data_IF_932547572173
#
_entry.id   IF_932547572173
#
_cell.length_a   1.000
_cell.length_b   1.000
_cell.length_c   1.000
_cell.angle_alpha   90.00
_cell.angle_beta   90.00
_cell.angle_gamma   90.00
#
_symmetry.space_group_name_H-M   'P 1'
#
loop_
_entity.id
_entity.type
_entity.pdbx_description
1 polymer ?
#
# COMPACT_ATOMS: atom_id res chain seq x y z
N UNK A 1 -1.00 7.54 14.68
CA UNK A 1 -0.95 7.86 13.30
C UNK A 1 -1.86 7.48 12.28
N UNK A 2 -2.43 6.31 12.03
CA UNK A 2 -2.85 5.90 11.30
C UNK A 2 -4.44 6.19 11.13
N UNK A 3 -5.09 6.25 12.27
CA UNK A 3 -6.81 6.82 12.54
C UNK A 3 -6.61 8.53 11.75
N UNK A 4 -5.87 9.35 12.02
CA UNK A 4 -5.88 10.52 11.49
C UNK A 4 -5.31 10.25 10.07
N UNK A 5 -4.35 10.03 9.70
CA UNK A 5 -4.18 9.90 8.09
C UNK A 5 -5.38 9.26 7.37
N UNK A 6 -6.23 8.29 8.26
CA UNK A 6 -7.24 7.54 7.33
C UNK A 6 -8.78 8.19 7.45
N UNK A 7 -8.97 9.19 8.42
CA UNK A 7 -9.91 10.54 8.70
C UNK A 7 -9.62 11.42 7.54
N UNK A 8 -8.26 11.78 7.89
CA UNK A 8 -7.86 13.03 6.72
C UNK A 8 -8.19 12.74 4.88
N UNK A 9 -7.67 11.12 4.87
CA UNK A 9 -7.72 10.51 3.28
C UNK A 9 -9.31 10.90 2.18
N UNK A 10 -10.36 11.22 3.25
CA UNK A 10 -11.68 11.64 3.00
C UNK A 10 -11.61 12.39 1.98
N UNK A 11 -10.74 13.53 2.31
CA UNK A 11 -10.24 15.18 1.88
C UNK A 11 -9.08 15.08 1.52
N UNK A 12 -8.14 14.40 1.46
CA UNK A 12 -6.77 14.51 0.99
C UNK A 12 -6.64 13.65 -0.16
N UNK A 13 -7.40 12.80 -0.24
CA UNK A 13 -6.99 11.46 -0.95
C UNK A 13 -7.67 12.48 -2.51
N UNK A 14 -8.94 12.66 -2.56
CA UNK A 14 -9.57 12.83 -3.49
C UNK A 14 -8.97 14.19 -4.41
N UNK A 15 -8.30 14.95 -3.40
CA UNK A 15 -7.42 16.62 -3.65
C UNK A 15 -6.45 15.63 -4.53
N UNK A 16 -6.04 15.46 -3.76
CA UNK A 16 -4.38 14.74 -4.53
C UNK A 16 -4.49 13.81 -5.60
N UNK A 17 -5.58 13.03 -5.65
CA UNK A 17 -5.75 12.87 -6.96
C UNK A 17 -5.97 13.52 -8.09
N UNK A 18 -6.94 14.34 -7.61
CA UNK A 18 -7.29 15.31 -8.15
C UNK A 18 -5.67 16.07 -9.39
N UNK A 19 -5.08 16.53 -8.48
CA UNK A 19 -4.54 17.66 -8.87
C UNK A 19 -3.30 16.15 -9.67
N UNK A 20 -3.10 15.56 -9.19
CA UNK A 20 -1.66 14.52 -9.78
C UNK A 20 -2.37 13.59 -10.77
N UNK A 21 -3.18 13.35 -11.07
CA UNK A 21 -3.72 12.84 -11.73
C UNK A 21 -4.79 13.30 -12.79
N UNK A 22 -5.58 14.26 -12.48
CA UNK A 22 -6.71 15.00 -13.17
C UNK A 22 -5.99 15.43 -14.54
N UNK A 23 -4.84 15.44 -14.76
CA UNK A 23 -4.37 16.33 -16.15
C UNK A 23 -4.01 15.00 -16.83
N UNK A 24 -4.05 13.81 -16.32
CA UNK A 24 -3.51 12.36 -17.30
C UNK A 24 -5.31 11.88 -17.40
N UNK A 25 -6.39 11.81 -16.73
CA UNK A 25 -7.44 11.34 -16.56
C UNK A 25 -8.66 11.87 -15.73
N UNK A 26 -10.50 11.79 -16.49
CA UNK A 26 -10.74 12.24 -15.94
C UNK A 26 -10.84 12.43 -14.26
N UNK A 27 -10.57 13.62 -13.04
CA UNK A 27 -11.29 12.36 -11.87
C UNK A 27 -12.25 13.58 -11.28
N UNK A 28 -13.08 12.92 -11.00
CA UNK A 28 -14.27 12.81 -9.84
C UNK A 28 -13.80 13.24 -8.59
N UNK A 29 -13.73 14.16 -7.94
CA UNK A 29 -12.82 14.01 -6.83
C UNK A 29 -13.94 14.12 -5.82
N UNK A 30 -15.42 14.91 -6.16
CA UNK A 30 -16.48 14.35 -4.94
C UNK A 30 -16.75 12.66 -4.95
N UNK A 31 -16.67 12.28 -5.96
CA UNK A 31 -17.41 10.88 -5.61
C UNK A 31 -16.40 9.88 -5.41
N UNK A 32 -15.04 10.63 -5.62
CA UNK A 32 -14.07 9.83 -4.63
C UNK A 32 -13.96 9.86 -3.19
N UNK A 33 -14.08 10.85 -2.79
CA UNK A 33 -14.65 11.44 -1.15
C UNK A 33 -15.40 10.71 -0.78
N UNK A 34 -16.84 10.68 -1.11
CA UNK A 34 -18.13 10.27 -0.96
C UNK A 34 -17.90 8.40 -1.35
N UNK A 35 -16.78 7.76 -1.70
CA UNK A 35 -16.95 6.49 -1.62
C UNK A 35 -15.34 6.17 -0.78
N UNK A 36 -14.56 6.80 -0.33
CA UNK A 36 -13.78 6.89 0.90
C UNK A 36 -14.21 7.29 1.94
N UNK A 37 -15.47 7.80 2.07
CA UNK A 37 -15.97 8.19 3.19
C UNK A 37 -16.66 6.59 3.74
N UNK A 38 -17.37 6.49 2.61
CA UNK A 38 -18.30 4.76 3.03
C UNK A 38 -17.42 3.62 2.72
N UNK A 39 -16.79 3.90 2.34
CA UNK A 39 -15.43 2.28 2.23
C UNK A 39 -15.09 2.81 3.35
N UNK A 40 -14.37 3.58 4.11
CA UNK A 40 -12.99 3.37 4.96
C UNK A 40 -14.17 3.96 6.21
N UNK A 41 -14.16 5.14 6.20
CA UNK A 41 -14.83 5.92 7.68
C UNK A 41 -15.81 5.11 8.11
N UNK A 42 -16.91 4.93 7.76
CA UNK A 42 -18.23 3.99 8.00
C UNK A 42 -17.70 2.85 9.21
N UNK A 43 -17.22 2.02 7.99
CA UNK A 43 -16.89 0.98 8.46
C UNK A 43 -15.91 1.05 9.74
N UNK A 44 -15.28 1.79 10.04
CA UNK A 44 -14.19 2.15 11.11
C UNK A 44 -15.12 2.71 12.17
N UNK A 45 -15.69 3.46 12.07
CA UNK A 45 -16.79 4.12 13.28
C UNK A 45 -17.58 3.09 13.45
N UNK A 46 -17.77 2.61 12.85
CA UNK A 46 -18.89 0.81 13.15
C UNK A 46 -18.08 -0.03 14.16
N UNK A 47 -17.39 -0.22 13.77
CA UNK A 47 -16.30 -1.02 14.42
C UNK A 47 -15.91 -0.46 15.42
N UNK A 48 -15.21 0.68 15.86
CA UNK A 48 -15.12 1.73 16.91
C UNK A 48 -16.08 1.44 17.85
N UNK A 49 -17.58 1.50 16.96
CA UNK A 49 -18.87 1.96 18.24
C UNK A 49 -19.08 0.25 18.56
N UNK A 50 -18.91 -0.40 18.05
CA UNK A 50 -19.51 -2.30 18.21
C UNK A 50 -17.78 -2.70 19.50
N UNK A 51 -16.97 -1.96 18.89
CA UNK A 51 -16.12 -2.16 20.18
C UNK A 51 -16.39 -1.77 21.47
N UNK A 52 -17.06 -0.78 21.75
CA UNK A 52 -17.75 0.52 22.92
C UNK A 52 -19.11 -0.26 23.57
N UNK A 53 -19.64 -1.01 22.20
CA UNK A 53 -21.14 -1.26 23.00
C UNK A 53 -20.62 -2.77 23.39
N UNK A 54 -20.13 -3.78 22.34
CA UNK A 54 -19.99 -5.48 22.90
C UNK A 54 -18.54 -6.02 23.18
N UNK A 55 -17.93 -5.32 23.83
CA UNK A 55 -16.25 -5.58 24.16
C UNK A 55 -15.98 -6.92 24.40
N UNK A 56 -16.78 -8.04 24.87
CA UNK A 56 -16.90 -9.25 25.03
C UNK A 56 -16.92 -10.00 23.84
N UNK A 57 -17.77 -9.47 22.98
CA UNK A 57 -17.92 -10.34 21.85
C UNK A 57 -16.45 -10.04 20.75
N UNK A 58 -16.39 -8.52 20.90
CA UNK A 58 -14.61 -8.34 19.74
C UNK A 58 -14.22 -8.97 20.50
N UNK A 59 -13.60 -8.96 21.25
CA UNK A 59 -12.53 -9.61 22.38
C UNK A 59 -12.03 -11.12 21.72
N UNK A 60 -13.47 -11.66 21.45
CA UNK A 60 -13.25 -13.36 20.88
C UNK A 60 -13.22 -13.17 19.28
N UNK A 61 -13.63 -12.29 18.61
CA UNK A 61 -13.02 -12.22 17.00
C UNK A 61 -11.75 -11.70 16.79
N UNK A 62 -11.13 -10.73 17.43
CA UNK A 62 -10.16 -9.64 17.16
C UNK A 62 -9.16 -10.61 17.11
N UNK A 63 -8.69 -11.99 17.39
CA UNK A 63 -7.95 -13.02 17.12
C UNK A 63 -7.32 -13.34 16.12
N UNK A 64 -9.07 -13.58 15.25
CA UNK A 64 -9.34 -14.16 13.57
C UNK A 64 -9.67 -13.06 12.42
N UNK A 65 -8.97 -11.76 13.02
CA UNK A 65 -8.72 -10.62 12.10
C UNK A 65 -8.07 -10.13 11.39
N UNK A 66 -6.70 -10.49 11.68
CA UNK A 66 -5.53 -10.77 11.09
C UNK A 66 -5.89 -11.85 9.58
N UNK A 67 -6.03 -13.07 9.77
CA UNK A 67 -6.28 -14.25 8.77
C UNK A 67 -7.52 -13.87 7.97
N UNK A 68 -8.38 -13.31 8.83
CA UNK A 68 -9.23 -12.48 7.68
C UNK A 68 -9.02 -11.73 6.67
N UNK A 69 -7.78 -10.55 7.48
CA UNK A 69 -7.55 -9.25 6.56
C UNK A 69 -6.66 -9.93 5.42
N UNK A 70 -6.02 -10.85 5.93
CA UNK A 70 -5.10 -11.22 5.11
C UNK A 70 -5.91 -11.87 3.61
N UNK A 71 -7.11 -12.88 3.75
CA UNK A 71 -7.68 -13.66 2.82
C UNK A 71 -8.00 -12.91 2.32
N UNK A 72 -9.35 -11.76 2.71
CA UNK A 72 -10.28 -10.75 1.74
C UNK A 72 -8.63 -10.22 1.44
N UNK A 73 -7.83 -9.30 1.22
CA UNK A 73 -6.92 -8.72 0.79
C UNK A 73 -5.76 -9.66 -0.26
N UNK A 74 -5.37 -10.62 0.19
CA UNK A 74 -5.06 -11.43 -1.33
C UNK A 74 -6.64 -11.70 -2.33
N UNK A 75 -7.65 -11.85 -1.87
CA UNK A 75 -8.31 -12.24 -3.23
C UNK A 75 -8.62 -11.37 -3.97
N UNK A 76 -9.05 -9.85 -3.15
CA UNK A 76 -8.89 -8.33 -4.14
C UNK A 76 -7.82 -8.16 -5.08
N UNK A 77 -6.66 -8.72 -4.29
CA UNK A 77 -5.32 -8.81 -5.25
C UNK A 77 -5.51 -9.54 -6.39
N UNK A 78 -5.71 -10.62 -6.35
CA UNK A 78 -5.85 -11.56 -7.09
C UNK A 78 -6.92 -11.26 -8.26
N UNK A 79 -8.20 -11.09 -7.87
CA UNK A 79 -9.12 -10.23 -8.65
C UNK A 79 -8.47 -9.39 -9.58
N UNK A 80 -8.06 -8.09 -9.46
CA UNK A 80 -7.12 -7.23 -9.96
C UNK A 80 -5.94 -7.88 -11.19
N UNK A 81 -5.34 -8.94 -10.67
CA UNK A 81 -4.44 -9.57 -11.20
C UNK A 81 -5.10 -10.60 -12.43
N UNK A 82 -6.37 -11.44 -12.09
CA UNK A 82 -7.08 -12.16 -13.19
C UNK A 82 -7.29 -11.58 -14.63
N UNK A 83 -8.08 -9.79 -14.06
CA UNK A 83 -8.69 -9.06 -14.82
C UNK A 83 -7.58 -8.66 -15.58
N UNK A 84 -6.12 -8.80 -15.50
CA UNK A 84 -5.23 -7.62 -16.25
C UNK A 84 -4.08 -8.89 -16.88
N UNK A 85 -4.76 -10.48 -16.76
CA UNK A 85 -3.52 -11.51 -17.06
C UNK A 85 -3.56 -11.94 -18.31
N UNK A 86 -4.31 -11.41 -19.16
CA UNK A 86 -3.99 -11.35 -20.94
C UNK A 86 -2.65 -10.59 -21.23
N UNK A 87 -2.36 -9.32 -20.55
CA UNK A 87 -1.78 -8.09 -21.01
C UNK A 87 -0.73 -8.30 -20.26
N UNK A 88 -0.78 -9.13 -19.07
CA UNK A 88 0.49 -9.67 -17.73
C UNK A 88 1.62 -10.91 -18.74
N UNK A 89 0.81 -11.48 -19.41
CA UNK A 89 1.22 -12.78 -19.81
C UNK A 89 1.71 -12.18 -21.45
N UNK A 90 1.09 -11.06 -22.22
CA UNK A 90 1.55 -11.02 -23.17
C UNK A 90 3.00 -9.85 -22.81
N UNK A 91 3.41 -9.40 -21.97
CA UNK A 91 4.22 -8.40 -21.50
C UNK A 91 5.79 -9.41 -20.58
N UNK A 92 4.85 -11.09 -20.27
CA UNK A 92 6.38 -11.85 -19.81
C UNK A 92 6.83 -12.54 -20.81
N UNK A 93 5.57 -12.87 -21.94
CA UNK A 93 6.16 -13.99 -23.02
C UNK A 93 7.27 -13.19 -24.19
N UNK A 94 7.63 -11.76 -24.20
CA UNK A 94 8.22 -10.88 -25.08
C UNK A 94 9.26 -11.17 -24.74
N UNK A 95 9.51 -11.64 -23.20
CA UNK A 95 11.18 -11.84 -22.91
C UNK A 95 11.74 -12.93 -23.58
N UNK A 96 13.48 -12.45 -24.15
CA UNK A 96 14.12 -13.55 -25.19
C UNK A 96 14.45 -14.29 -24.46
N UNK A 97 14.18 -15.75 -24.33
CA UNK A 97 15.02 -16.32 -23.44
C UNK A 97 16.29 -16.89 -24.22
N UNK A 98 17.26 -15.53 -23.55
CA UNK A 98 19.17 -15.78 -23.62
C UNK A 98 19.39 -16.49 -22.75
N UNK A 99 20.44 -17.44 -23.12
CA UNK A 99 21.09 -17.53 -21.37
C UNK A 99 22.28 -16.92 -20.03
N UNK A 100 21.54 -15.48 -20.42
CA UNK A 100 22.45 -14.54 -19.74
C UNK A 100 21.12 -13.92 -18.57
N UNK A 101 21.25 -14.11 -17.32
CA UNK A 101 20.41 -13.76 -16.06
C UNK A 101 20.41 -12.02 -15.86
N UNK A 102 20.85 -11.41 -16.29
CA UNK A 102 21.28 -9.64 -16.27
C UNK A 102 20.58 -9.14 -17.98
N UNK A 103 20.31 -10.29 -18.97
CA UNK A 103 19.93 -9.48 -19.88
C UNK A 103 17.98 -10.09 -19.49
N UNK A 104 18.11 -10.86 -19.17
CA UNK A 104 16.34 -11.87 -18.68
C UNK A 104 15.56 -10.61 -17.91
N UNK A 105 16.40 -9.72 -16.52
CA UNK A 105 16.27 -9.05 -15.73
C UNK A 105 15.73 -7.91 -16.87
N UNK A 106 16.20 -7.54 -17.41
CA UNK A 106 16.69 -5.78 -18.49
C UNK A 106 15.63 -5.85 -19.10
N UNK A 107 14.86 -7.16 -19.96
CA UNK A 107 13.70 -7.17 -20.47
C UNK A 107 12.31 -7.70 -19.79
N UNK A 108 12.37 -7.76 -18.48
CA UNK A 108 11.64 -8.22 -17.60
C UNK A 108 11.10 -6.00 -17.28
N UNK A 109 12.15 -6.16 -16.93
CA UNK A 109 11.89 -4.27 -16.31
C UNK A 109 11.31 -3.62 -17.38
N UNK A 110 11.94 -3.84 -18.78
CA UNK A 110 11.33 -3.09 -19.91
C UNK A 110 9.74 -2.94 -20.39
N UNK A 111 9.42 -3.93 -19.68
CA UNK A 111 7.84 -4.23 -20.00
C UNK A 111 6.93 -3.63 -19.37
N UNK A 112 5.64 -2.56 -20.08
CA UNK A 112 4.18 -2.22 -18.89
C UNK A 112 4.80 -2.46 -17.37
N UNK A 113 4.16 -3.92 -17.09
CA UNK A 113 4.14 -4.62 -15.89
C UNK A 113 5.92 -4.35 -15.14
N UNK A 114 6.52 -4.51 -15.77
CA UNK A 114 8.43 -4.06 -15.24
C UNK A 114 8.39 -2.86 -14.76
N UNK A 115 7.72 -1.68 -15.58
CA UNK A 115 7.68 -0.29 -15.25
C UNK A 115 6.42 -0.08 -13.91
N UNK A 116 5.41 -0.62 -13.86
CA UNK A 116 4.37 -0.96 -12.54
C UNK A 116 5.23 -1.68 -11.30
N UNK A 117 5.94 -2.53 -11.48
CA UNK A 117 7.04 -3.01 -10.14
C UNK A 117 7.79 -2.33 -10.06
N UNK A 118 8.63 -1.71 -10.72
CA UNK A 118 9.31 -0.63 -10.31
C UNK A 118 9.36 0.23 -9.69
N UNK A 119 8.08 0.98 -10.53
CA UNK A 119 7.63 1.93 -9.95
C UNK A 119 6.68 1.98 -8.41
N UNK A 120 6.48 1.02 -8.44
CA UNK A 120 5.68 0.96 -6.85
C UNK A 120 6.97 0.46 -5.73
N UNK A 121 7.56 -0.46 -6.37
CA UNK A 121 9.02 -0.88 -5.61
C UNK A 121 9.76 1.08 -5.08
N UNK A 122 9.68 1.79 -6.10
CA UNK A 122 10.61 3.10 -5.80
C UNK A 122 9.37 3.92 -5.05
N UNK A 123 8.51 3.91 -5.28
CA UNK A 123 7.21 4.67 -4.15
C UNK A 123 7.40 4.42 -2.90
N UNK A 124 7.90 3.21 -2.11
CA UNK A 124 7.96 2.46 -0.93
C UNK A 124 8.62 2.22 -0.63
N UNK A 125 10.19 2.05 -1.39
CA UNK A 125 11.05 2.26 -0.67
C UNK A 125 11.92 3.95 -0.44
N UNK A 126 11.41 4.55 -0.93
CA UNK A 126 11.02 6.45 -0.93
C UNK A 126 10.53 6.58 0.25
N UNK A 127 8.84 6.00 0.39
CA UNK A 127 7.95 6.27 1.24
C UNK A 127 8.50 5.91 3.32
N UNK A 128 9.54 4.40 2.85
CA UNK A 128 10.07 4.15 4.10
C UNK A 128 11.41 5.02 4.18
N UNK A 129 12.19 4.90 3.74
CA UNK A 129 13.05 6.09 3.60
C UNK A 129 13.09 7.37 4.32
N UNK A 130 12.48 8.18 3.40
CA UNK A 130 11.88 9.12 3.88
C UNK A 130 11.28 9.44 4.74
N UNK A 131 10.45 8.75 5.30
CA UNK A 131 9.57 8.50 6.62
C UNK A 131 11.16 8.30 7.59
N UNK A 132 11.61 7.74 7.58
CA UNK A 132 12.82 7.22 8.72
C UNK A 132 13.42 8.76 8.83
N UNK A 133 13.68 8.79 7.59
CA UNK A 133 14.82 9.89 7.89
C UNK A 133 14.44 11.81 8.26
N UNK A 134 12.99 11.84 7.68
CA UNK A 134 12.00 12.97 8.26
C UNK A 134 11.65 12.79 9.78
N UNK A 135 11.77 11.62 10.12
CA UNK A 135 11.86 11.63 11.85
C UNK A 135 13.32 11.69 12.09
N UNK A 136 13.82 11.02 11.97
CA UNK A 136 15.43 11.60 12.75
C UNK A 136 15.84 12.81 12.85
N UNK A 137 15.92 13.99 11.55
CA UNK A 137 15.78 15.29 11.26
C UNK A 137 15.11 16.02 12.39
N UNK A 138 13.76 15.34 12.60
CA UNK A 138 12.48 15.95 13.29
C UNK A 138 13.42 15.58 14.86
N UNK A 139 14.05 14.77 15.35
CA UNK A 139 14.84 14.42 16.38
C UNK A 139 14.22 13.45 17.63
N UNK A 140 13.20 12.59 16.76
CA UNK A 140 12.65 11.69 17.56
C UNK A 140 13.35 10.28 17.40
N UNK A 141 13.20 9.66 18.62
CA UNK A 141 13.31 8.72 19.13
C UNK A 141 13.29 7.44 17.91
N UNK A 142 14.44 6.30 18.23
CA UNK A 142 14.67 5.02 17.19
C UNK A 142 13.52 4.56 17.09
N UNK A 143 12.91 3.63 18.35
CA UNK A 143 11.20 3.46 18.19
C UNK A 143 9.92 3.78 17.23
N UNK A 144 10.18 5.56 17.59
CA UNK A 144 9.62 6.54 17.03
C UNK A 144 9.65 6.81 15.27
N UNK A 145 10.88 6.78 14.83
CA UNK A 145 11.75 6.51 13.42
C UNK A 145 11.42 5.51 13.15
N UNK A 146 11.23 4.03 13.52
CA UNK A 146 11.02 3.01 12.76
C UNK A 146 9.53 3.35 12.41
N UNK A 147 8.45 3.43 13.61
CA UNK A 147 7.12 3.68 13.75
C UNK A 147 6.71 4.47 12.58
N UNK A 148 6.96 5.73 12.57
CA UNK A 148 6.79 6.53 11.38
C UNK A 148 7.30 6.21 9.83
N UNK A 149 8.16 5.49 9.71
CA UNK A 149 8.72 5.17 8.52
C UNK A 149 7.74 3.99 8.12
N UNK A 150 7.35 2.61 8.72
CA UNK A 150 6.22 2.09 8.48
C UNK A 150 5.37 2.73 8.30
N UNK A 151 4.71 3.75 9.34
CA UNK A 151 3.82 4.57 8.82
C UNK A 151 3.14 5.12 7.47
N UNK A 152 4.73 5.58 6.74
CA UNK A 152 4.38 6.13 5.59
C UNK A 152 5.17 5.52 4.12
N UNK A 153 5.27 4.16 4.54
CA UNK A 153 5.74 3.26 3.77
C UNK A 153 5.06 2.67 3.44
N UNK A 154 4.01 1.78 4.33
CA UNK A 154 2.83 0.91 3.97
C UNK A 154 1.83 2.07 3.94
N UNK A 155 1.45 1.66 2.72
CA UNK A 155 -0.29 2.48 2.26
C UNK A 155 -1.52 1.39 2.77
N UNK A 156 -2.48 2.37 2.20
CA UNK A 156 -3.76 1.12 2.47
C UNK A 156 -4.29 0.42 0.98
N UNK A 157 -3.21 -0.27 0.37
CA UNK A 157 -3.31 -0.50 -0.92
C UNK A 157 -4.94 -1.33 -1.52
N UNK A 158 -5.71 -1.71 -0.53
CA UNK A 158 -7.26 -2.33 -0.78
C UNK A 158 -7.91 -0.99 -0.93
N UNK A 159 -8.13 0.00 -0.31
CA UNK A 159 -8.51 1.01 -0.49
C UNK A 159 -8.13 1.75 -2.14
N UNK A 160 -6.74 1.99 -2.57
CA UNK A 160 -6.61 2.27 -3.69
C UNK A 160 -6.87 1.17 -5.05
N UNK A 161 -7.43 -0.18 -4.98
CA UNK A 161 -7.94 -0.72 -5.57
C UNK A 161 -9.60 -0.61 -6.05
N UNK A 162 -10.14 -0.12 -4.49
CA UNK A 162 -11.50 -0.41 -4.50
C UNK A 162 -11.86 0.99 -5.45
N UNK A 163 -11.30 2.44 -5.00
CA UNK A 163 -11.35 3.44 -5.15
C UNK A 163 -10.90 3.31 -7.07
N UNK A 164 -9.86 2.60 -7.67
CA UNK A 164 -9.27 2.51 -8.31
C UNK A 164 -10.45 1.70 -9.76
N UNK A 165 -11.08 0.73 -9.24
CA UNK A 165 -12.10 -0.36 -9.64
C UNK A 165 -13.77 0.72 -9.82
N UNK A 166 -13.36 1.61 -9.01
CA UNK A 166 -15.25 1.97 -8.95
C UNK A 166 -14.96 2.88 -9.60
N UNK A 167 -14.03 3.61 -9.75
CA UNK A 167 -14.07 5.60 -10.51
C UNK A 167 -13.11 5.47 -11.79
N UNK A 168 -12.85 4.27 -12.58
CA UNK A 168 -11.96 4.73 -13.69
C UNK A 168 -12.34 3.09 -14.16
N UNK A 169 -12.72 4.12 -15.61
CA UNK A 169 -13.06 2.57 -16.91
C UNK A 169 -11.86 1.54 -16.69
N UNK A 170 -10.81 1.95 -16.96
CA UNK A 170 -9.72 0.83 -17.37
C UNK A 170 -9.23 -0.30 -16.38
N UNK A 171 -9.23 -1.26 -16.22
CA UNK A 171 -9.10 -2.04 -15.09
C UNK A 171 -7.50 -2.13 -14.84
N UNK A 172 -6.52 -1.52 -15.81
CA UNK A 172 -5.36 -1.26 -15.34
C UNK A 172 -4.94 -0.33 -14.27
N UNK A 173 -6.09 0.70 -13.95
CA UNK A 173 -5.69 1.49 -12.94
C UNK A 173 -5.61 1.10 -11.66
N UNK A 174 -6.45 0.26 -11.05
CA UNK A 174 -5.89 -1.16 -9.89
C UNK A 174 -4.81 -1.58 -9.85
N UNK A 175 -4.16 -1.98 -11.14
CA UNK A 175 -3.00 -2.68 -10.97
C UNK A 175 -2.14 -2.27 -9.81
N UNK A 176 -1.39 -0.82 -10.25
CA UNK A 176 -0.65 -0.41 -9.19
C UNK A 176 -0.50 -0.36 -7.55
N UNK A 177 -2.28 -0.39 -7.48
CA UNK A 177 -2.52 -0.75 -5.97
C UNK A 177 -2.26 -2.15 -5.63
N UNK A 178 -2.71 -2.89 -6.41
CA UNK A 178 -2.63 -4.43 -6.25
C UNK A 178 -1.22 -4.57 -6.40
N UNK A 179 -0.31 -4.72 -7.03
CA UNK A 179 0.84 -4.81 -6.85
C UNK A 179 1.47 -3.74 -5.64
N UNK A 180 1.46 -2.97 -5.14
CA UNK A 180 1.33 -2.44 -3.79
C UNK A 180 1.38 -2.98 -2.99
N UNK A 181 -0.04 -3.56 -2.51
CA UNK A 181 -0.15 -4.71 -1.42
C UNK A 181 0.90 -5.96 -1.04
N UNK A 182 1.27 -6.24 -1.92
CA UNK A 182 2.56 -7.51 -2.62
C UNK A 182 4.09 -7.16 -2.18
N UNK A 183 4.14 -5.87 -2.52
CA UNK A 183 5.29 -5.12 -2.63
C UNK A 183 5.94 -4.58 -1.31
N UNK A 184 4.81 -3.61 -0.74
CA UNK A 184 5.00 -3.04 0.53
C UNK A 184 4.87 -4.26 1.78
N UNK A 185 4.18 -5.40 1.50
CA UNK A 185 4.35 -6.22 2.89
C UNK A 185 5.08 -6.72 2.78
N UNK A 186 6.13 -7.61 1.54
CA UNK A 186 7.61 -7.91 1.46
C UNK A 186 8.40 -6.81 2.19
N UNK A 187 8.49 -5.39 1.54
CA UNK A 187 9.31 -4.77 1.69
C UNK A 187 9.10 -4.39 3.86
N UNK A 188 8.12 -4.36 3.95
CA UNK A 188 8.28 -3.75 5.72
C UNK A 188 8.12 -5.48 6.60
N UNK A 189 7.67 -5.98 5.78
CA UNK A 189 8.44 -7.20 6.89
C UNK A 189 9.76 -7.81 6.54
N UNK A 190 10.86 -7.56 5.92
CA UNK A 190 12.20 -6.92 5.76
C UNK A 190 12.58 -6.62 6.26
N UNK A 191 12.12 -5.11 6.49
CA UNK A 191 12.36 -4.01 7.32
C UNK A 191 12.35 -4.45 9.28
N UNK A 192 10.86 -4.84 9.23
CA UNK A 192 10.49 -5.59 10.76
C UNK A 192 11.41 -6.60 11.04
N UNK A 193 11.87 -7.64 10.24
CA UNK A 193 12.68 -8.52 10.43
C UNK A 193 14.48 -8.06 10.88
N UNK A 194 14.68 -7.00 9.76
CA UNK A 194 16.45 -6.46 9.93
C UNK A 194 16.35 -5.46 11.36
N UNK A 195 15.54 -5.08 11.48
CA UNK A 195 15.37 -4.19 13.10
C UNK A 195 15.27 -5.06 14.04
N UNK A 196 14.55 -6.33 14.05
CA UNK A 196 14.09 -6.89 15.26
C UNK A 196 15.85 -7.64 15.77
N UNK A 197 17.23 -7.65 15.07
CA UNK A 197 18.26 -7.79 15.62
C UNK A 197 18.87 -6.73 15.88
N UNK A 198 18.43 -5.26 15.85
CA UNK A 198 19.10 -4.09 16.00
C UNK A 198 18.58 -3.92 17.11
N UNK A 199 19.33 -3.37 18.37
CA UNK A 199 18.78 -2.74 19.48
C UNK A 199 18.59 -1.52 19.36
N UNK A 200 17.01 -1.18 19.83
CA UNK A 200 16.95 0.21 19.46
C UNK A 200 17.18 1.27 20.59
N UNK A 201 17.93 0.49 22.00
CA UNK A 201 18.91 1.38 23.14
C UNK A 201 20.47 1.27 22.89
N UNK A 202 20.51 0.95 21.82
CA UNK A 202 22.45 0.88 21.87
C UNK A 202 22.48 2.70 21.47
N UNK A 203 23.28 3.25 22.55
CA UNK A 203 24.14 4.43 22.41
C UNK A 203 24.67 5.13 21.34
N UNK A 204 25.17 4.05 20.45
CA UNK A 204 25.72 3.95 19.51
C UNK A 204 24.58 4.34 18.32
N UNK A 205 23.40 4.84 18.22
CA UNK A 205 22.29 4.82 17.49
C UNK A 205 21.88 6.46 17.70
N UNK A 206 22.02 6.87 18.71
CA UNK A 206 21.55 7.81 19.28
C UNK A 206 22.29 9.24 18.54
N UNK A 207 23.09 9.27 17.55
CA UNK A 207 23.55 10.50 17.33
C UNK A 207 23.05 10.45 15.88
#
# INVERSE_FOLDING_TARGET
>A
MTVCTTLGAVFLTPVLTKILAGTYVPVDAVKLSISTLQVVVVPVLLGSCIQNIFPAAVKIVIPFAPLLAVLTSSLLACSVFSENVVRLRSSIVSAPSTSDPSFSLQSIFSGELGLVILSVLLLHFFGFFVGYFSAAISGFKEPQRRAISIEIGMQNSSLGVVLATSHFASPLVALPPAMSAVLMNIMGSSLGFIWRYVDPSDPKIET
#
